data_IF_569483374911
#
_entry.id   IF_569483374911
#
_cell.length_a   1.000
_cell.length_b   1.000
_cell.length_c   1.000
_cell.angle_alpha   90.00
_cell.angle_beta   90.00
_cell.angle_gamma   90.00
#
_symmetry.space_group_name_H-M   'P 1'
#
loop_
_entity.id
_entity.type
_entity.pdbx_description
1 polymer ?
#
# COMPACT_ATOMS: atom_id res chain seq x y z
N UNK A 1 1.88 33.65 -27.13
CA UNK A 1 2.26 32.43 -26.93
C UNK A 1 1.33 32.45 -25.73
N UNK A 2 -0.09 32.04 -25.73
CA UNK A 2 -1.23 31.85 -24.94
C UNK A 2 -0.87 30.29 -23.78
N UNK A 3 -0.40 30.62 -22.66
CA UNK A 3 -0.21 29.30 -22.16
C UNK A 3 -1.62 29.38 -21.54
N UNK A 4 -2.10 28.57 -22.27
CA UNK A 4 -3.20 27.42 -22.05
C UNK A 4 -3.05 26.52 -20.56
N UNK A 5 -3.03 27.15 -19.65
CA UNK A 5 -3.41 26.92 -18.10
C UNK A 5 -4.17 25.10 -18.54
N UNK A 6 -4.26 24.27 -18.84
CA UNK A 6 -5.24 23.07 -19.02
C UNK A 6 -5.76 23.39 -17.42
N UNK A 7 -6.40 23.35 -16.64
CA UNK A 7 -7.04 23.10 -15.81
C UNK A 7 -7.43 21.67 -15.69
N UNK A 8 -6.50 21.13 -15.17
CA UNK A 8 -6.54 19.12 -15.13
C UNK A 8 -7.49 19.69 -14.05
N UNK A 9 -8.82 19.19 -14.31
CA UNK A 9 -9.78 18.85 -13.43
C UNK A 9 -9.26 17.47 -12.91
N UNK A 10 -8.34 17.23 -11.58
CA UNK A 10 -8.38 16.06 -11.56
C UNK A 10 -9.27 15.53 -10.56
N UNK A 11 -10.19 14.58 -11.07
CA UNK A 11 -11.06 14.19 -11.12
C UNK A 11 -10.70 13.41 -10.21
N UNK A 12 -11.07 13.20 -8.78
CA UNK A 12 -10.56 12.44 -7.89
C UNK A 12 -11.28 10.93 -7.77
N UNK A 13 -10.93 10.63 -8.67
CA UNK A 13 -10.73 8.55 -8.65
C UNK A 13 -9.20 8.62 -7.92
N UNK A 14 -9.95 7.72 -6.90
CA UNK A 14 -9.10 6.88 -5.88
C UNK A 14 -7.57 6.82 -6.87
N UNK A 15 -6.92 7.36 -6.04
CA UNK A 15 -5.22 6.68 -6.81
C UNK A 15 -4.70 5.95 -6.51
N UNK A 16 -4.55 4.93 -7.33
CA UNK A 16 -4.36 3.17 -6.48
C UNK A 16 -2.98 3.38 -6.43
N UNK A 17 -2.29 3.54 -6.86
CA UNK A 17 -0.58 4.36 -6.47
C UNK A 17 -0.81 5.22 -4.81
N UNK A 18 -1.94 5.82 -4.75
CA UNK A 18 -1.90 6.24 -3.37
C UNK A 18 -2.31 5.48 -2.36
N UNK A 19 -3.52 4.50 -2.87
CA UNK A 19 -4.01 3.60 -1.71
C UNK A 19 -2.63 2.37 -1.26
N UNK A 20 -2.43 2.08 -2.04
CA UNK A 20 -1.16 1.09 -2.05
C UNK A 20 -0.22 1.74 -1.33
N UNK A 21 0.05 2.98 -1.98
CA UNK A 21 1.07 3.55 -0.75
C UNK A 21 0.82 3.51 1.00
N UNK A 22 -0.12 4.36 1.05
CA UNK A 22 -0.63 4.20 2.22
C UNK A 22 -0.36 2.80 2.85
N UNK A 23 -1.28 1.64 2.53
CA UNK A 23 -0.99 0.48 3.03
C UNK A 23 0.43 -0.10 3.05
N UNK A 24 1.25 0.40 2.23
CA UNK A 24 2.76 -0.19 2.62
C UNK A 24 3.15 0.37 3.06
N UNK A 25 2.92 1.97 3.58
CA UNK A 25 3.77 2.42 4.61
C UNK A 25 3.01 2.07 6.34
N UNK A 26 2.17 1.66 6.11
CA UNK A 26 1.70 0.96 7.42
C UNK A 26 1.77 0.15 7.98
N UNK A 27 1.97 -0.96 6.79
CA UNK A 27 2.35 -2.38 6.90
C UNK A 27 3.86 -2.35 7.26
N UNK A 28 4.85 -1.67 6.77
CA UNK A 28 6.28 -1.39 7.52
C UNK A 28 6.40 -1.19 8.72
N UNK A 29 5.32 0.43 9.23
CA UNK A 29 5.31 0.96 10.64
C UNK A 29 4.97 -0.22 11.52
N UNK A 30 4.03 -1.61 11.30
CA UNK A 30 3.84 -2.87 11.94
C UNK A 30 4.83 -3.88 11.68
N UNK A 31 5.49 -4.25 10.75
CA UNK A 31 6.72 -4.66 10.32
C UNK A 31 8.07 -3.87 10.57
N UNK A 32 8.06 -3.31 12.21
CA UNK A 32 9.35 -2.45 12.56
C UNK A 32 10.40 -3.38 13.49
N UNK A 33 9.73 -4.74 13.47
CA UNK A 33 10.91 -5.87 14.42
C UNK A 33 10.18 -6.70 13.47
N UNK A 34 11.60 -7.95 13.31
CA UNK A 34 12.18 -8.63 12.38
C UNK A 34 11.43 -10.16 13.31
N UNK A 35 10.17 -9.58 14.23
CA UNK A 35 9.46 -10.24 14.98
C UNK A 35 8.48 -11.07 13.99
N UNK A 36 7.98 -12.61 14.01
CA UNK A 36 7.03 -12.95 13.43
C UNK A 36 5.86 -12.59 14.03
N UNK A 37 5.38 -12.00 15.04
CA UNK A 37 4.39 -11.73 15.59
C UNK A 37 4.00 -10.25 14.65
N UNK A 38 5.23 -9.21 14.72
CA UNK A 38 5.13 -7.69 13.97
C UNK A 38 4.76 -8.13 12.57
N UNK A 39 5.39 -9.20 11.89
CA UNK A 39 4.64 -9.58 10.84
C UNK A 39 3.60 -9.68 10.48
N UNK A 40 2.78 -10.88 11.43
CA UNK A 40 1.62 -11.71 11.80
C UNK A 40 0.48 -10.37 11.57
N UNK A 41 0.73 -8.95 12.51
CA UNK A 41 -0.02 -7.63 12.77
C UNK A 41 0.20 -6.95 11.26
N UNK A 42 1.16 -6.66 10.52
CA UNK A 42 1.20 -6.39 8.85
C UNK A 42 -0.08 -7.13 8.10
N UNK A 43 0.31 -8.71 8.20
CA UNK A 43 -0.41 -9.69 6.68
C UNK A 43 -1.55 -9.24 7.12
N UNK A 44 -2.05 -9.05 8.85
CA UNK A 44 -3.58 -9.33 9.05
C UNK A 44 -4.34 -7.62 8.78
N UNK A 45 -3.39 -6.72 8.62
CA UNK A 45 -3.90 -5.37 8.22
C UNK A 45 -4.41 -5.27 6.48
N UNK A 46 -2.79 -6.18 5.74
CA UNK A 46 -3.33 -6.26 4.14
C UNK A 46 -4.31 -6.96 3.83
N UNK A 47 -4.76 -7.89 4.67
CA UNK A 47 -6.13 -8.41 4.36
C UNK A 47 -7.06 -7.78 4.43
N UNK A 48 -7.28 -7.51 5.71
CA UNK A 48 -8.50 -6.45 6.07
C UNK A 48 -8.30 -5.33 5.38
N UNK A 49 -7.58 -4.82 4.67
CA UNK A 49 -8.08 -3.44 3.57
C UNK A 49 -9.07 -3.56 2.55
N UNK A 50 -9.78 -2.66 3.16
CA UNK A 50 -11.12 -3.03 1.75
C UNK A 50 -10.80 -2.05 0.64
N UNK A 51 -9.76 -1.06 0.78
CA UNK A 51 -9.21 -0.34 -0.46
C UNK A 51 -8.39 -1.05 -1.62
N UNK A 52 -7.79 -2.14 -1.03
CA UNK A 52 -7.03 -2.84 -1.91
C UNK A 52 -7.49 -4.01 -2.53
N UNK A 53 -7.00 -4.03 -3.87
CA UNK A 53 -7.15 -5.45 -4.53
C UNK A 53 -6.69 -6.79 -4.32
N UNK A 54 -7.15 -7.89 -4.49
CA UNK A 54 -6.58 -9.20 -4.47
C UNK A 54 -5.19 -9.43 -4.62
N UNK A 55 -4.99 -8.66 -5.88
CA UNK A 55 -3.45 -8.63 -6.85
C UNK A 55 -2.98 -7.67 -5.84
N UNK A 56 -3.00 -6.58 -5.48
CA UNK A 56 -2.44 -5.84 -4.63
C UNK A 56 -2.26 -6.22 -3.03
N UNK A 57 -2.81 -6.71 -2.50
CA UNK A 57 -2.75 -7.47 -1.10
C UNK A 57 -1.60 -8.43 -1.30
N UNK A 58 -1.53 -9.41 -2.39
CA UNK A 58 -0.76 -10.37 -2.62
C UNK A 58 0.63 -10.05 -3.01
N UNK A 59 0.94 -9.14 -3.98
CA UNK A 59 2.04 -8.17 -4.37
C UNK A 59 2.79 -7.40 -2.74
N UNK A 60 1.95 -7.12 -1.77
CA UNK A 60 2.68 -6.26 -0.80
C UNK A 60 2.95 -7.29 0.02
N UNK A 61 1.81 -8.59 -0.04
CA UNK A 61 2.96 -9.62 1.53
C UNK A 61 3.60 -10.04 1.19
N UNK A 62 4.33 -10.44 -0.59
CA UNK A 62 4.84 -11.24 -0.55
C UNK A 62 6.57 -10.18 -0.61
N UNK A 63 6.33 -8.94 -1.19
CA UNK A 63 7.55 -8.06 -0.67
C UNK A 63 7.73 -7.73 1.10
N UNK A 64 6.86 -7.81 1.90
CA UNK A 64 7.10 -7.39 2.81
C UNK A 64 7.36 -9.19 3.81
N UNK A 65 7.00 -10.21 2.99
CA UNK A 65 7.35 -11.20 3.80
C UNK A 65 9.19 -11.49 4.58
N UNK A 66 9.45 -11.45 5.84
CA UNK A 66 10.75 -11.67 6.17
C UNK A 66 11.18 -12.61 4.96
N UNK A 67 12.47 -12.39 4.81
CA UNK A 67 13.47 -13.58 4.07
C UNK A 67 13.62 -14.35 5.39
N UNK A 68 13.42 -15.68 4.66
CA UNK A 68 14.07 -17.05 5.83
C UNK A 68 15.23 -16.95 5.29
N UNK A 69 16.26 -16.48 5.95
CA UNK A 69 18.04 -16.45 5.97
C UNK A 69 18.12 -17.23 7.45
#
# INVERSE_FOLDING_TARGET
>A
MSCEKDDIEIMESPNRAHIIAVAVREACCLATSAAKQDWEKAHQMIIQNRHLIENEKTVIINLLRPNAN
#
